data_IF_478093804244
#
_entry.id   IF_478093804244
#
_cell.length_a   1.000
_cell.length_b   1.000
_cell.length_c   1.000
_cell.angle_alpha   90.00
_cell.angle_beta   90.00
_cell.angle_gamma   90.00
#
_symmetry.space_group_name_H-M   'P 1'
#
loop_
_entity.id
_entity.type
_entity.pdbx_description
1 polymer ?
#
# COMPACT_ATOMS: atom_id res chain seq x y z
N UNK A 1 -31.60 -29.51 -5.01
CA UNK A 1 -31.32 -27.75 -4.26
C UNK A 1 -31.61 -28.31 -2.89
N UNK A 2 -30.47 -28.27 -2.09
CA UNK A 2 -30.83 -28.91 -0.63
C UNK A 2 -30.57 -27.45 -0.30
N UNK A 3 -31.78 -27.07 1.16
CA UNK A 3 -31.78 -25.99 1.14
C UNK A 3 -30.87 -25.85 2.81
N UNK A 4 -30.63 -24.61 3.22
CA UNK A 4 -29.46 -23.92 3.95
C UNK A 4 -29.93 -24.62 5.81
N UNK A 5 -31.30 -25.14 5.72
CA UNK A 5 -31.32 -26.00 7.20
C UNK A 5 -30.96 -27.17 7.21
N UNK A 6 -30.65 -28.02 6.00
CA UNK A 6 -30.66 -29.57 5.40
C UNK A 6 -29.28 -29.34 5.83
N UNK A 7 -28.25 -28.42 5.42
CA UNK A 7 -26.84 -28.95 5.92
C UNK A 7 -26.22 -28.46 6.58
N UNK A 8 -26.94 -27.73 7.42
CA UNK A 8 -26.80 -26.90 8.95
C UNK A 8 -27.18 -28.68 9.78
N UNK A 9 -28.62 -29.22 9.45
CA UNK A 9 -28.54 -30.06 10.24
C UNK A 9 -27.32 -31.56 9.84
N UNK A 10 -27.33 -31.79 8.42
CA UNK A 10 -26.33 -32.53 8.36
C UNK A 10 -25.01 -32.35 9.20
N UNK A 11 -24.10 -31.14 9.11
CA UNK A 11 -23.35 -30.84 9.95
C UNK A 11 -22.59 -30.59 11.24
N UNK A 12 -24.03 -31.05 12.07
CA UNK A 12 -24.22 -31.21 13.38
C UNK A 12 -24.18 -32.58 13.82
N UNK A 13 -24.69 -33.70 12.97
CA UNK A 13 -24.61 -35.15 13.11
C UNK A 13 -23.17 -35.65 12.51
N UNK A 14 -22.34 -34.89 11.57
CA UNK A 14 -20.71 -35.34 11.87
C UNK A 14 -19.98 -34.80 12.04
N UNK A 15 -20.24 -34.05 12.96
CA UNK A 15 -19.60 -33.51 14.52
C UNK A 15 -19.48 -34.61 15.35
N UNK A 16 -20.85 -35.18 15.69
CA UNK A 16 -21.08 -36.31 17.08
C UNK A 16 -20.48 -37.49 16.99
N UNK A 17 -20.01 -38.28 15.50
CA UNK A 17 -19.83 -39.00 14.97
C UNK A 17 -18.02 -38.82 14.72
N UNK A 18 -17.86 -37.71 15.14
CA UNK A 18 -16.15 -37.81 15.20
C UNK A 18 -15.56 -37.66 16.77
N UNK A 19 -15.98 -37.39 17.66
CA UNK A 19 -15.64 -37.70 19.07
C UNK A 19 -15.71 -39.13 19.45
N UNK A 20 -15.89 -40.13 18.69
CA UNK A 20 -16.07 -41.85 19.12
C UNK A 20 -15.07 -42.50 19.35
N UNK A 21 -13.38 -42.14 18.77
CA UNK A 21 -12.40 -42.35 18.48
C UNK A 21 -11.76 -43.23 17.54
N UNK A 22 -10.40 -42.50 17.41
CA UNK A 22 -9.29 -43.08 16.62
C UNK A 22 -7.74 -43.48 17.10
N UNK A 23 -7.28 -44.42 17.40
CA UNK A 23 -6.09 -44.22 17.98
C UNK A 23 -4.85 -43.81 17.54
N UNK A 24 -3.82 -43.32 18.57
CA UNK A 24 -2.76 -42.83 18.21
C UNK A 24 -1.89 -42.99 17.56
N UNK A 25 -2.07 -42.29 16.50
CA UNK A 25 -0.82 -42.23 15.24
C UNK A 25 0.50 -41.40 15.98
N UNK A 26 1.03 -42.11 16.15
CA UNK A 26 2.86 -41.35 16.26
C UNK A 26 3.05 -40.65 14.67
N UNK A 27 3.06 -38.91 15.00
CA UNK A 27 4.19 -38.64 13.67
C UNK A 27 4.73 -37.33 14.37
N UNK A 28 6.27 -37.74 14.43
CA UNK A 28 7.39 -36.72 14.15
C UNK A 28 6.76 -35.42 13.52
N UNK A 29 7.06 -33.92 14.18
CA UNK A 29 7.82 -33.08 13.46
C UNK A 29 7.04 -32.03 13.53
N UNK A 30 7.71 -30.97 14.14
CA UNK A 30 7.31 -29.62 14.30
C UNK A 30 6.60 -28.89 15.02
N UNK A 31 7.14 -28.87 16.73
CA UNK A 31 6.97 -28.20 17.78
C UNK A 31 7.59 -26.31 17.56
N UNK A 32 8.36 -25.95 16.92
CA UNK A 32 8.55 -24.79 17.00
C UNK A 32 8.29 -23.47 15.38
N UNK A 33 6.94 -23.08 15.58
CA UNK A 33 6.78 -21.75 15.07
C UNK A 33 5.33 -21.18 15.16
N UNK A 34 4.84 -21.67 16.13
CA UNK A 34 3.80 -20.86 16.95
C UNK A 34 4.49 -20.05 18.34
N UNK A 35 4.80 -18.97 17.78
CA UNK A 35 4.93 -17.80 18.65
C UNK A 35 3.45 -17.49 19.08
N UNK A 36 3.22 -17.42 20.22
CA UNK A 36 1.92 -17.55 21.52
C UNK A 36 1.93 -15.61 21.10
N UNK A 37 0.70 -15.68 20.07
CA UNK A 37 0.54 -14.32 19.95
C UNK A 37 -0.07 -13.73 21.19
N UNK A 38 0.74 -12.66 22.53
CA UNK A 38 0.34 -12.32 23.54
C UNK A 38 -0.87 -11.45 23.15
N UNK A 39 -1.90 -11.83 24.64
CA UNK A 39 -2.65 -10.31 24.06
C UNK A 39 -2.27 -9.19 24.34
N UNK A 40 -2.69 -7.82 23.56
CA UNK A 40 -2.18 -6.38 23.96
C UNK A 40 -2.43 -5.96 25.32
N UNK A 41 -1.39 -5.11 26.02
CA UNK A 41 -1.83 -5.15 27.37
C UNK A 41 -3.14 -4.19 27.18
N UNK A 42 -4.14 -4.61 27.99
CA UNK A 42 -5.49 -3.90 28.24
C UNK A 42 -4.63 -2.18 29.23
N UNK A 43 -3.31 -1.63 28.99
CA UNK A 43 -2.70 -0.66 29.52
C UNK A 43 -3.54 0.21 28.33
N UNK A 44 -3.95 1.17 28.54
CA UNK A 44 -4.37 2.44 27.53
C UNK A 44 -2.83 2.40 26.92
N UNK A 45 -2.82 2.75 25.65
CA UNK A 45 -1.77 3.56 24.70
C UNK A 45 -1.69 4.89 25.67
N UNK A 46 -0.46 5.05 25.81
CA UNK A 46 0.00 5.94 26.73
C UNK A 46 -0.41 7.20 25.72
N UNK A 47 -1.03 8.78 25.95
CA UNK A 47 -1.86 9.41 25.22
C UNK A 47 -0.72 10.46 24.50
N UNK A 48 -0.65 10.06 23.53
CA UNK A 48 0.58 10.23 22.47
C UNK A 48 -0.13 12.37 22.45
N UNK A 49 0.66 13.31 22.34
CA UNK A 49 0.68 14.72 22.15
C UNK A 49 0.03 14.48 20.08
N UNK A 50 -0.94 15.23 20.34
CA UNK A 50 -1.93 15.14 19.09
C UNK A 50 -1.57 16.49 18.72
N UNK A 51 -1.68 17.08 16.99
CA UNK A 51 -1.60 15.45 15.89
C UNK A 51 0.09 14.90 16.01
N UNK A 52 0.02 14.15 15.33
CA UNK A 52 1.65 13.44 15.12
C UNK A 52 1.21 12.68 13.75
N UNK A 53 2.67 12.59 12.88
CA UNK A 53 2.72 12.35 11.65
C UNK A 53 3.98 11.13 11.55
N UNK A 54 3.94 10.44 11.05
CA UNK A 54 4.97 9.26 10.63
C UNK A 54 5.28 9.08 9.49
N UNK A 55 6.43 8.98 9.02
CA UNK A 55 6.31 8.11 7.17
C UNK A 55 7.72 7.35 7.69
N UNK A 56 7.93 6.26 6.41
CA UNK A 56 9.16 5.91 5.58
C UNK A 56 10.07 6.66 5.54
N UNK A 57 11.34 6.31 5.78
CA UNK A 57 13.06 6.51 5.40
C UNK A 57 13.24 7.89 5.24
N UNK A 58 14.24 8.51 5.24
CA UNK A 58 14.86 9.97 4.94
C UNK A 58 14.06 10.49 4.07
N UNK A 59 13.67 10.74 3.19
CA UNK A 59 12.82 11.64 2.30
C UNK A 59 11.50 12.01 3.00
N UNK A 60 10.68 10.98 3.55
CA UNK A 60 10.05 10.90 5.01
C UNK A 60 9.81 12.10 5.71
N UNK A 61 11.43 12.97 6.22
CA UNK A 61 11.19 13.66 6.86
C UNK A 61 10.45 15.13 5.93
N UNK A 62 10.52 15.60 5.17
CA UNK A 62 10.44 16.66 4.08
C UNK A 62 8.95 16.32 3.97
N UNK A 63 8.34 15.25 3.79
CA UNK A 63 7.05 14.80 3.99
C UNK A 63 6.37 14.88 5.00
N UNK A 64 6.73 15.14 6.07
CA UNK A 64 6.28 15.46 7.68
C UNK A 64 6.20 16.50 7.18
N UNK A 65 6.53 17.33 6.90
CA UNK A 65 6.99 18.94 7.00
C UNK A 65 5.20 19.56 5.98
N UNK A 66 5.34 18.91 5.26
CA UNK A 66 4.18 19.05 4.05
C UNK A 66 2.59 18.43 4.78
N UNK A 67 2.82 17.51 5.43
CA UNK A 67 1.27 16.87 6.11
C UNK A 67 1.35 18.00 7.09
N UNK A 68 2.29 18.44 8.10
CA UNK A 68 2.25 18.98 9.33
C UNK A 68 1.97 20.53 9.11
N UNK A 69 2.16 21.16 7.99
CA UNK A 69 1.14 22.59 7.39
C UNK A 69 -0.42 22.36 7.65
N UNK A 70 -1.11 20.98 7.00
CA UNK A 70 -2.22 20.87 7.81
C UNK A 70 -2.23 20.42 8.69
N UNK A 71 -1.72 19.91 9.67
CA UNK A 71 -2.33 19.18 10.98
C UNK A 71 -2.09 20.56 11.65
N UNK A 72 -1.18 21.17 12.15
CA UNK A 72 -0.96 22.15 12.44
C UNK A 72 -1.75 23.40 12.58
N UNK A 73 -2.85 23.33 11.49
CA UNK A 73 -4.03 24.15 11.41
C UNK A 73 -5.49 23.45 11.62
N UNK A 74 -5.33 22.31 12.14
CA UNK A 74 -6.21 21.76 12.72
C UNK A 74 -7.28 21.19 11.60
N UNK A 75 -6.19 20.70 10.31
CA UNK A 75 -6.77 19.62 9.04
C UNK A 75 -6.90 18.25 9.39
N UNK A 76 -7.47 17.58 8.64
CA UNK A 76 -8.38 16.21 8.37
C UNK A 76 -6.45 15.43 8.36
N UNK A 77 -6.39 14.30 9.32
CA UNK A 77 -5.17 13.29 8.49
C UNK A 77 -5.24 12.58 7.32
N UNK A 78 -6.17 12.53 6.89
CA UNK A 78 -6.49 12.13 5.67
C UNK A 78 -5.82 13.34 4.21
N UNK A 79 -6.04 14.25 4.29
CA UNK A 79 -5.42 15.63 3.87
C UNK A 79 -4.36 15.57 4.38
N UNK A 80 -3.31 15.54 5.18
CA UNK A 80 -1.90 15.83 5.49
C UNK A 80 -1.18 14.63 4.69
N UNK A 81 -1.65 13.43 5.22
CA UNK A 81 -1.14 12.31 4.75
C UNK A 81 -0.72 12.37 3.22
N UNK A 82 -1.93 12.76 1.99
CA UNK A 82 -2.37 13.06 0.78
C UNK A 82 -1.20 13.71 0.30
N UNK A 83 -0.86 15.22 1.14
CA UNK A 83 -0.59 16.39 0.79
C UNK A 83 1.46 16.07 1.14
N UNK A 84 1.85 15.28 2.42
CA UNK A 84 2.79 14.75 2.56
C UNK A 84 3.61 13.84 1.53
N UNK A 85 2.46 12.91 1.05
CA UNK A 85 3.48 11.79 -0.05
C UNK A 85 3.45 12.10 -1.21
N UNK A 86 2.50 13.37 -1.74
CA UNK A 86 2.67 14.34 -2.75
C UNK A 86 4.22 14.69 -2.88
N UNK A 87 4.72 15.06 -1.75
CA UNK A 87 6.02 15.70 -2.14
C UNK A 87 7.00 14.80 -3.04
N UNK A 88 7.14 14.02 -1.96
CA UNK A 88 8.24 12.78 -3.08
C UNK A 88 7.54 11.82 -4.36
N UNK A 89 6.11 12.03 -4.18
CA UNK A 89 5.72 12.12 -5.73
C UNK A 89 5.94 12.83 -6.76
N UNK A 90 6.70 14.00 -6.36
CA UNK A 90 6.94 14.99 -7.41
C UNK A 90 8.35 15.21 -7.31
N UNK A 91 9.53 14.75 -6.39
CA UNK A 91 10.45 15.21 -6.81
C UNK A 91 11.34 13.84 -7.50
N UNK A 92 12.03 14.47 -8.60
CA UNK A 92 12.64 12.97 -9.59
C UNK A 92 13.79 12.95 -9.22
N UNK A 93 14.15 13.27 -8.03
CA UNK A 93 15.80 12.82 -7.86
C UNK A 93 15.13 11.56 -6.91
N UNK A 94 14.20 11.50 -6.20
CA UNK A 94 13.66 10.32 -5.38
C UNK A 94 13.64 9.37 -6.92
N UNK A 95 13.71 8.34 -7.06
CA UNK A 95 13.64 7.88 -8.05
C UNK A 95 13.02 6.06 -7.80
N UNK A 96 12.28 6.20 -6.46
CA UNK A 96 11.89 5.15 -6.23
C UNK A 96 9.83 5.61 -6.01
N UNK A 97 9.51 6.66 -5.97
CA UNK A 97 8.19 6.82 -5.68
C UNK A 97 7.94 8.38 -7.25
N UNK A 98 7.04 8.13 -7.71
CA UNK A 98 6.39 9.03 -8.48
C UNK A 98 7.19 9.33 -9.93
N UNK A 99 7.26 10.58 -9.79
CA UNK A 99 8.04 11.23 -10.94
C UNK A 99 9.68 10.32 -10.84
N UNK A 100 10.19 10.62 -12.10
CA UNK A 100 11.50 9.91 -11.83
C UNK A 100 11.89 8.65 -11.05
N UNK A 101 10.41 8.17 -11.17
CA UNK A 101 10.89 6.53 -11.08
C UNK A 101 11.65 5.61 -11.88
N UNK A 102 12.51 4.38 -11.36
CA UNK A 102 12.98 3.48 -12.18
C UNK A 102 11.95 2.85 -13.19
N UNK A 103 11.85 2.62 -14.30
CA UNK A 103 10.61 2.13 -14.78
C UNK A 103 10.92 0.61 -14.99
N UNK A 104 9.96 -0.36 -15.34
CA UNK A 104 10.05 -1.65 -15.55
C UNK A 104 10.55 -1.99 -16.13
N UNK A 105 10.97 -3.60 -16.57
CA UNK A 105 12.30 -4.03 -17.56
C UNK A 105 12.07 -3.54 -18.66
N UNK A 106 10.59 -3.31 -19.48
CA UNK A 106 10.33 -2.78 -20.54
C UNK A 106 10.36 -1.05 -20.48
N UNK A 107 10.67 -0.38 -19.92
CA UNK A 107 10.62 1.15 -19.64
C UNK A 107 9.86 1.66 -19.31
N UNK A 108 8.46 1.31 -18.83
CA UNK A 108 7.52 2.32 -18.34
C UNK A 108 7.29 2.64 -16.86
N UNK A 109 7.28 3.18 -16.86
CA UNK A 109 7.28 4.11 -14.99
C UNK A 109 5.58 3.48 -14.65
N UNK A 110 5.52 2.50 -13.63
CA UNK A 110 4.06 2.13 -13.62
C UNK A 110 3.83 2.01 -12.12
N UNK A 111 2.77 3.09 -11.69
CA UNK A 111 2.72 3.34 -10.07
C UNK A 111 1.94 2.48 -9.53
N UNK A 112 1.54 2.50 -7.93
CA UNK A 112 0.89 1.89 -6.86
C UNK A 112 0.92 3.22 -6.26
N UNK A 113 -0.38 3.22 -5.94
CA UNK A 113 -1.16 3.67 -4.55
C UNK A 113 -2.39 3.15 -4.27
N UNK A 114 -2.37 3.58 -2.55
CA UNK A 114 -3.60 3.11 -1.90
C UNK A 114 -3.34 4.16 -0.79
N UNK A 115 -4.85 4.63 -0.04
CA UNK A 115 -5.09 5.47 0.30
C UNK A 115 -6.41 4.98 1.62
N UNK A 116 -6.32 5.04 3.13
CA UNK A 116 -7.73 4.80 3.33
C UNK A 116 -7.77 6.09 4.94
N UNK A 117 -9.21 6.28 5.29
CA UNK A 117 -9.16 7.17 6.04
C UNK A 117 -9.65 6.50 7.78
N UNK A 118 -10.50 6.83 8.58
CA UNK A 118 -10.07 6.73 10.01
C UNK A 118 -12.19 5.93 10.24
N UNK A 119 -12.64 6.00 8.92
CA UNK A 119 -13.92 5.17 8.82
C UNK A 119 -13.56 3.58 8.29
N UNK A 120 -12.88 3.47 7.60
CA UNK A 120 -12.24 2.49 6.83
C UNK A 120 -12.64 2.74 5.47
N UNK A 121 -13.19 3.99 4.88
CA UNK A 121 -13.10 4.64 3.45
C UNK A 121 -11.76 3.87 3.34
N UNK A 122 -11.10 3.33 1.64
CA UNK A 122 -10.14 3.09 1.41
C UNK A 122 -10.45 3.38 -0.54
N UNK A 123 -9.25 3.67 -1.15
CA UNK A 123 -8.97 3.70 -2.94
C UNK A 123 -7.61 3.05 -2.78
N UNK A 124 -7.48 3.09 -4.04
CA UNK A 124 -6.12 2.51 -4.58
C UNK A 124 -5.87 2.33 -6.11
N UNK A 125 -4.77 2.44 -6.34
CA UNK A 125 -4.62 2.31 -7.94
C UNK A 125 -3.26 1.69 -8.16
N UNK A 126 -3.17 0.68 -9.40
CA UNK A 126 -2.31 -0.48 -9.43
C UNK A 126 -1.87 -0.18 -10.94
N UNK A 127 -0.10 -0.51 -10.80
CA UNK A 127 -0.18 -0.31 -12.55
C UNK A 127 -0.25 1.02 -13.65
N UNK A 128 -0.44 1.99 -12.71
CA UNK A 128 -0.83 3.28 -13.74
C UNK A 128 -0.02 3.86 -14.12
N UNK A 129 -0.09 4.26 -15.27
CA UNK A 129 1.09 5.31 -15.87
C UNK A 129 0.68 6.51 -16.19
N UNK A 130 1.69 7.63 -16.28
CA UNK A 130 1.15 8.84 -16.79
C UNK A 130 0.78 9.79 -15.49
N UNK A 131 0.44 9.27 -14.52
CA UNK A 131 0.03 9.96 -13.44
C UNK A 131 1.38 10.33 -12.49
N UNK A 132 1.09 12.02 -12.42
CA UNK A 132 2.46 12.10 -11.26
C UNK A 132 1.93 11.58 -9.35
N UNK A 133 0.45 11.90 -9.74
CA UNK A 133 0.48 11.74 -8.29
C UNK A 133 -0.49 10.65 -8.26
N UNK A 134 -0.27 9.23 -8.13
CA UNK A 134 -1.10 8.34 -7.67
C UNK A 134 -1.85 8.29 -6.46
N UNK A 135 -1.34 8.85 -5.96
CA UNK A 135 -2.36 8.56 -4.56
C UNK A 135 -3.25 9.48 -4.30
N UNK A 136 -3.43 10.48 -5.18
CA UNK A 136 -4.79 11.19 -5.43
C UNK A 136 -5.55 10.74 -6.03
N UNK A 137 -5.31 9.91 -7.31
CA UNK A 137 -6.36 9.01 -8.23
C UNK A 137 -6.59 7.52 -7.10
N UNK A 138 -6.03 7.18 -6.11
CA UNK A 138 -6.40 6.50 -5.52
C UNK A 138 -7.63 6.94 -4.38
N UNK A 139 -7.31 8.52 -4.28
CA UNK A 139 -8.22 9.07 -3.31
C UNK A 139 -9.45 9.54 -3.79
N UNK A 140 -9.28 9.29 -5.37
CA UNK A 140 -10.59 9.36 -6.12
C UNK A 140 -11.17 8.57 -5.95
N UNK A 141 -10.58 7.47 -6.42
CA UNK A 141 -11.60 5.97 -6.35
C UNK A 141 -12.19 5.54 -4.92
N UNK A 142 -11.23 5.86 -4.10
CA UNK A 142 -12.35 6.03 -2.87
C UNK A 142 -14.26 6.89 -2.74
N UNK A 143 -13.46 8.31 -3.26
CA UNK A 143 -14.51 9.31 -3.30
C UNK A 143 -15.67 9.15 -3.67
N UNK A 144 -15.24 8.78 -5.58
CA UNK A 144 -16.13 9.03 -6.67
C UNK A 144 -16.34 7.88 -6.90
N UNK A 145 -16.31 6.73 -6.55
CA UNK A 145 -16.72 5.09 -7.09
C UNK A 145 -16.75 4.27 -6.01
N UNK A 146 -17.92 3.30 -6.44
CA UNK A 146 -18.28 2.44 -5.44
C UNK A 146 -17.30 1.13 -5.15
N UNK A 147 -15.75 1.54 -6.08
CA UNK A 147 -15.15 0.55 -6.30
C UNK A 147 -13.98 0.91 -5.49
N UNK A 148 -12.59 -0.13 -4.56
CA UNK A 148 -11.80 0.47 -4.30
C UNK A 148 -10.23 0.17 -4.74
N UNK A 149 -10.48 -0.63 -6.05
CA UNK A 149 -9.08 -0.92 -6.80
C UNK A 149 -9.18 -0.42 -8.11
N UNK A 150 -8.84 0.45 -9.04
CA UNK A 150 -8.64 0.19 -10.21
C UNK A 150 -6.94 0.28 -10.80
N UNK A 151 -6.75 -0.74 -12.09
CA UNK A 151 -5.60 -1.22 -12.38
C UNK A 151 -4.96 -0.62 -14.23
N UNK A 152 -3.81 -0.50 -14.03
CA UNK A 152 -3.53 -0.25 -15.87
C UNK A 152 -4.55 0.92 -16.61
N UNK A 153 -4.85 0.60 -17.86
CA UNK A 153 -5.31 1.63 -18.56
C UNK A 153 -6.57 2.22 -17.72
N UNK A 154 -6.98 1.43 -17.26
CA UNK A 154 -8.88 1.51 -16.50
C UNK A 154 -8.20 2.51 -15.04
N UNK A 155 -7.42 2.38 -14.86
CA UNK A 155 -6.99 3.88 -13.81
C UNK A 155 -6.93 4.96 -14.50
N UNK A 156 -5.96 4.53 -15.39
CA UNK A 156 -5.52 6.15 -16.28
C UNK A 156 -6.83 6.82 -16.92
N UNK A 157 -7.71 5.96 -17.26
CA UNK A 157 -9.01 6.40 -17.99
C UNK A 157 -9.67 6.74 -17.03
N UNK A 158 -9.87 6.61 -16.02
CA UNK A 158 -10.62 7.35 -14.40
C UNK A 158 -9.50 8.20 -14.03
N UNK A 159 -8.23 8.40 -14.16
CA UNK A 159 -7.47 9.46 -13.55
C UNK A 159 -7.72 10.47 -14.75
N UNK A 160 -7.72 10.80 -16.15
CA UNK A 160 -8.05 11.64 -17.03
C UNK A 160 -9.55 11.96 -17.13
N UNK A 161 -10.30 11.12 -16.77
CA UNK A 161 -12.10 11.65 -16.54
C UNK A 161 -11.82 12.28 -15.22
N UNK A 162 -11.39 12.22 -14.60
CA UNK A 162 -11.24 12.93 -13.16
C UNK A 162 -10.29 14.14 -12.91
N UNK A 163 -10.41 14.95 -14.72
CA UNK A 163 -9.10 16.06 -14.95
C UNK A 163 -7.66 16.12 -13.98
N UNK A 164 -7.00 14.55 -14.07
CA UNK A 164 -5.62 14.69 -14.22
C UNK A 164 -4.54 14.73 -15.61
N UNK A 165 -3.37 14.91 -15.55
CA UNK A 165 -3.01 15.30 -16.94
C UNK A 165 -2.04 13.97 -16.94
N UNK A 166 -2.04 13.72 -17.95
CA UNK A 166 -0.69 12.81 -18.51
C UNK A 166 0.75 13.79 -18.45
N UNK A 167 1.43 12.84 -17.93
CA UNK A 167 3.10 13.46 -17.73
C UNK A 167 3.52 12.46 -17.85
N UNK A 168 4.71 12.65 -18.91
CA UNK A 168 6.53 12.02 -19.08
C UNK A 168 6.91 11.66 -17.52
N UNK A 169 6.77 10.26 -16.87
CA UNK A 169 7.39 10.06 -16.10
C UNK A 169 8.63 9.68 -15.45
N UNK A 170 9.09 9.23 -16.83
CA UNK A 170 10.42 8.82 -17.39
C UNK A 170 11.71 9.75 -17.51
N UNK A 171 12.21 10.40 -16.16
CA UNK A 171 12.92 11.12 -16.64
C UNK A 171 14.28 10.88 -17.31
N UNK A 172 15.43 11.37 -17.94
CA UNK A 172 16.46 11.28 -18.57
C UNK A 172 17.20 10.52 -17.86
N UNK A 173 17.39 11.13 -16.63
CA UNK A 173 18.37 10.21 -15.89
C UNK A 173 18.38 9.01 -15.37
N UNK A 174 16.79 8.43 -15.44
CA UNK A 174 16.05 7.25 -15.04
C UNK A 174 16.03 6.16 -16.11
N UNK A 175 16.25 6.93 -17.39
CA UNK A 175 15.73 6.06 -18.74
C UNK A 175 17.72 5.86 -18.91
N UNK A 176 18.80 6.87 -18.73
CA UNK A 176 19.96 5.93 -18.89
C UNK A 176 20.67 5.04 -17.84
N UNK A 177 19.67 5.39 -16.71
CA UNK A 177 19.79 4.18 -15.60
C UNK A 177 19.30 3.00 -16.15
N UNK A 178 18.25 2.89 -16.73
CA UNK A 178 17.31 1.43 -17.66
C UNK A 178 17.80 1.27 -18.30
N UNK A 179 18.53 1.66 -19.55
CA UNK A 179 19.34 1.79 -20.38
C UNK A 179 20.82 0.89 -20.13
N UNK A 180 21.58 1.15 -19.14
CA UNK A 180 23.12 0.70 -18.66
C UNK A 180 22.35 -0.36 -17.90
N UNK A 181 21.34 -0.49 -17.22
CA UNK A 181 20.93 -2.28 -16.51
C UNK A 181 20.68 -3.11 -18.06
N UNK A 182 19.67 -2.73 -18.85
CA UNK A 182 19.56 -3.43 -19.88
C UNK A 182 20.89 -4.04 -20.49
N UNK A 183 21.09 -3.00 -20.73
CA UNK A 183 22.99 -3.39 -21.45
C UNK A 183 23.77 -4.57 -20.59
N UNK A 184 23.37 -4.79 -19.09
CA UNK A 184 24.25 -5.33 -18.45
C UNK A 184 23.63 -6.79 -18.12
N UNK A 185 22.26 -6.66 -18.96
CA UNK A 185 21.02 -7.96 -18.92
C UNK A 185 21.47 -8.81 -17.79
N UNK A 186 21.51 -8.72 -16.78
CA UNK A 186 21.50 -9.16 -15.24
C UNK A 186 20.47 -8.91 -14.20
N UNK A 187 19.04 -9.20 -14.56
CA UNK A 187 17.66 -9.51 -13.75
C UNK A 187 18.28 -9.66 -12.05
N UNK A 188 18.45 -9.22 -11.17
CA UNK A 188 18.99 -9.78 -10.16
C UNK A 188 18.30 -8.52 -9.06
N UNK A 189 17.34 -8.90 -8.98
CA UNK A 189 16.40 -8.11 -7.93
C UNK A 189 17.06 -8.35 -6.20
N UNK A 190 17.57 -6.61 -5.74
CA UNK A 190 18.53 -7.14 -4.61
C UNK A 190 17.31 -6.65 -3.51
N UNK A 191 17.83 -6.87 -2.09
CA UNK A 191 16.74 -6.60 -1.06
C UNK A 191 16.49 -5.48 -0.94
N UNK A 192 15.42 -4.48 -0.62
CA UNK A 192 15.58 -3.28 -0.07
C UNK A 192 16.25 -3.47 0.63
N UNK A 193 17.06 -1.64 0.93
CA UNK A 193 17.88 -1.58 1.74
C UNK A 193 17.82 0.23 1.95
N UNK A 194 18.40 0.82 3.16
CA UNK A 194 18.20 2.45 3.41
C UNK A 194 18.88 3.10 1.64
N UNK A 195 19.67 2.28 0.82
CA UNK A 195 20.08 2.75 -0.32
C UNK A 195 19.40 2.71 -1.58
N UNK A 196 18.41 1.63 -1.84
CA UNK A 196 17.89 0.58 -2.94
C UNK A 196 16.72 0.18 -2.50
N UNK A 197 15.23 0.98 -3.34
CA UNK A 197 14.05 0.23 -3.06
C UNK A 197 13.26 0.89 -1.49
N UNK A 198 13.03 1.95 -2.02
CA UNK A 198 12.10 2.73 -1.26
C UNK A 198 10.81 2.94 -1.90
N UNK A 199 9.55 2.90 -0.71
CA UNK A 199 8.67 3.11 -0.86
C UNK A 199 7.76 4.06 -0.15
N UNK A 200 7.60 5.41 -0.34
CA UNK A 200 6.73 6.72 0.65
C UNK A 200 5.26 5.68 1.42
N UNK A 201 5.51 5.38 2.72
CA UNK A 201 4.10 4.93 3.39
C UNK A 201 4.25 6.37 4.56
N UNK A 202 3.14 6.80 4.81
CA UNK A 202 2.65 8.04 6.33
C UNK A 202 1.61 7.49 6.61
N UNK A 203 1.18 7.41 7.85
CA UNK A 203 0.40 7.59 9.17
C UNK A 203 0.11 8.83 9.77
N UNK A 204 -1.02 9.12 9.95
CA UNK A 204 -1.18 10.34 11.03
C UNK A 204 -2.28 10.24 11.66
N UNK A 205 -2.24 10.75 12.71
CA UNK A 205 -3.54 11.05 13.83
C UNK A 205 -3.77 12.50 14.11
N UNK A 206 -4.80 13.06 13.59
CA UNK A 206 -5.04 13.96 14.15
C UNK A 206 -5.35 14.85 15.42
#
# INVERSE_FOLDING_TARGET
>A
MSNRRDFLKQSAYASALLLGGIPNLKGEDRTDARKTFEPRSDKPAPSGKKPIVISTWNFGLAANDAAWKVLSAGGKALDAVEQGVQVPEADPKITSVGYGGLPDRDGHVTLDASIMDQYGNCGSVGCIEHIMHPISVARKVMEKTPYVMLTGDGALQFALANGFTKTDLLTPESKAAWEKWKSENNYAPQKPDMNNHDTIGMVAID
#
